data_IF_651230855596
#
_entry.id   IF_651230855596
#
_cell.length_a   1.000
_cell.length_b   1.000
_cell.length_c   1.000
_cell.angle_alpha   90.00
_cell.angle_beta   90.00
_cell.angle_gamma   90.00
#
_symmetry.space_group_name_H-M   'P 1'
#
loop_
_entity.id
_entity.type
_entity.pdbx_description
1 polymer ?
#
# COMPACT_ATOMS: atom_id res chain seq x y z
N UNK A 1 -12.65 6.53 -1.02
CA UNK A 1 -12.62 7.69 -1.96
C UNK A 1 -11.16 6.61 -2.50
N UNK A 2 -10.59 6.66 -3.99
CA UNK A 2 -9.73 5.99 -4.54
C UNK A 2 -7.93 5.98 -3.50
N UNK A 3 -7.41 5.10 -3.32
CA UNK A 3 -5.93 4.98 -2.85
C UNK A 3 -4.85 5.86 -3.95
N UNK A 4 -4.62 7.14 -3.68
CA UNK A 4 -3.78 8.06 -5.02
C UNK A 4 -2.46 7.43 -4.16
N UNK A 5 -1.66 7.74 -5.62
CA UNK A 5 -0.40 7.41 -5.49
C UNK A 5 0.78 8.04 -4.74
N UNK A 6 1.61 7.71 -3.78
CA UNK A 6 2.40 8.60 -3.18
C UNK A 6 3.11 9.51 -3.72
N UNK A 7 3.36 10.89 -3.48
CA UNK A 7 3.14 11.77 -3.61
C UNK A 7 1.70 13.05 -3.85
N UNK A 8 1.44 12.44 -4.17
CA UNK A 8 -0.19 13.18 -4.38
C UNK A 8 -0.63 14.19 -3.37
N UNK A 9 -0.35 13.71 -2.39
CA UNK A 9 -0.37 15.02 -0.94
C UNK A 9 -2.27 14.90 -0.46
N UNK A 10 -3.23 15.35 -1.22
CA UNK A 10 -4.16 15.28 -1.11
C UNK A 10 -5.28 14.45 -2.06
N UNK A 11 -6.14 13.71 -2.11
CA UNK A 11 -7.07 13.28 -2.80
C UNK A 11 -7.66 14.70 -3.60
N UNK A 12 -8.13 16.03 -2.90
CA UNK A 12 -8.45 17.20 -3.45
C UNK A 12 -7.63 17.15 -4.42
N UNK A 13 -6.27 17.79 -4.14
CA UNK A 13 -5.58 18.24 -4.67
C UNK A 13 -4.84 17.20 -5.98
N UNK A 14 -4.98 16.16 -5.58
CA UNK A 14 -4.85 15.22 -7.07
C UNK A 14 -5.48 15.25 -8.14
N UNK A 15 -7.20 15.04 -7.31
CA UNK A 15 -8.34 15.32 -8.39
C UNK A 15 -8.21 16.15 -9.37
N UNK A 16 -7.46 17.54 -9.11
CA UNK A 16 -7.56 18.90 -9.43
C UNK A 16 -6.93 18.95 -10.33
N UNK A 17 -5.16 18.52 -10.08
CA UNK A 17 -4.32 18.57 -11.13
C UNK A 17 -4.09 17.47 -12.09
N UNK A 18 -4.41 16.19 -11.58
CA UNK A 18 -4.27 15.10 -12.25
C UNK A 18 -5.10 15.07 -13.80
N UNK A 19 -4.65 14.93 -14.79
CA UNK A 19 -5.19 15.00 -16.06
C UNK A 19 -5.36 13.75 -16.62
N UNK A 20 -4.98 12.54 -16.10
CA UNK A 20 -5.45 10.83 -16.47
C UNK A 20 -4.84 11.25 -17.65
N UNK A 21 -3.45 11.25 -17.70
CA UNK A 21 -2.58 11.26 -18.82
C UNK A 21 -2.24 9.85 -18.89
N UNK A 22 -2.01 8.93 -18.02
CA UNK A 22 -1.73 7.64 -18.07
C UNK A 22 -0.12 7.53 -18.32
N UNK A 23 0.47 8.02 -18.08
CA UNK A 23 1.97 8.04 -18.27
C UNK A 23 2.64 7.27 -16.95
N UNK A 24 2.15 7.45 -15.85
CA UNK A 24 2.48 6.83 -14.21
C UNK A 24 1.88 5.36 -14.56
N UNK A 25 0.60 5.24 -14.76
CA UNK A 25 0.23 3.78 -15.10
C UNK A 25 0.99 3.03 -16.14
N UNK A 26 1.30 3.47 -17.40
CA UNK A 26 1.86 2.88 -18.63
C UNK A 26 3.66 2.74 -17.34
N UNK A 27 4.24 3.63 -17.14
CA UNK A 27 5.97 3.50 -16.52
C UNK A 27 5.77 2.79 -14.76
N UNK A 28 4.29 2.45 -14.36
CA UNK A 28 4.42 1.75 -12.88
C UNK A 28 5.22 0.26 -13.32
N UNK A 29 6.65 0.13 -12.68
CA UNK A 29 7.14 -1.16 -12.81
C UNK A 29 6.88 -2.21 -12.10
N UNK A 30 6.06 -2.59 -11.27
CA UNK A 30 4.74 -3.48 -10.44
C UNK A 30 3.60 -2.98 -11.37
N UNK A 31 3.12 -2.63 -11.67
CA UNK A 31 1.63 -2.53 -12.56
C UNK A 31 0.47 -2.29 -11.69
N UNK A 32 1.21 -1.86 -10.51
CA UNK A 32 -0.24 -1.42 -9.34
C UNK A 32 -1.10 -0.04 -9.32
N UNK A 33 -0.89 0.40 -10.33
CA UNK A 33 -1.42 1.73 -11.02
C UNK A 33 -2.28 1.12 -11.98
N UNK A 34 -3.86 1.97 -11.68
CA UNK A 34 -4.81 1.45 -12.57
C UNK A 34 -5.91 2.65 -12.79
N UNK A 35 -6.47 2.99 -14.07
CA UNK A 35 -7.24 4.20 -14.22
C UNK A 35 -8.82 3.71 -13.43
N UNK A 36 -9.26 4.75 -12.62
CA UNK A 36 -10.64 4.70 -12.40
C UNK A 36 -11.73 4.72 -13.52
N UNK A 37 -12.37 3.89 -12.94
CA UNK A 37 -13.64 3.86 -14.13
C UNK A 37 -14.59 5.12 -13.04
N UNK A 38 -15.87 4.33 -13.34
CA UNK A 38 -17.17 5.48 -12.34
C UNK A 38 -17.56 5.13 -11.09
N UNK A 39 -16.15 4.39 -10.81
CA UNK A 39 -16.53 3.93 -9.22
C UNK A 39 -16.50 4.99 -8.09
N UNK A 40 -15.65 6.12 -8.34
CA UNK A 40 -15.18 7.22 -7.49
C UNK A 40 -16.13 8.02 -8.00
N UNK A 41 -16.75 8.00 -8.89
CA UNK A 41 -17.48 9.82 -9.64
C UNK A 41 -16.77 9.93 -10.87
N UNK A 42 -17.30 10.68 -11.46
CA UNK A 42 -16.99 11.71 -13.02
C UNK A 42 -15.86 12.00 -12.89
N UNK A 43 -15.31 12.70 -11.28
CA UNK A 43 -14.22 14.05 -10.91
C UNK A 43 -12.83 12.88 -10.97
N UNK A 44 -13.37 11.53 -10.86
CA UNK A 44 -12.06 10.88 -10.66
C UNK A 44 -11.85 9.85 -11.66
N UNK A 45 -12.95 9.97 -13.26
CA UNK A 45 -12.93 8.91 -14.48
C UNK A 45 -11.07 9.00 -14.97
N UNK A 46 -10.48 7.95 -15.49
CA UNK A 46 -9.21 7.82 -16.20
C UNK A 46 -8.21 8.29 -14.71
N UNK A 47 -8.28 8.71 -13.88
CA UNK A 47 -7.24 9.35 -12.54
C UNK A 47 -6.79 8.02 -12.34
N UNK A 48 -5.28 8.07 -12.21
CA UNK A 48 -4.56 6.62 -11.39
C UNK A 48 -4.84 5.96 -9.91
N UNK A 49 -5.57 5.21 -9.87
CA UNK A 49 -4.87 4.61 -8.53
C UNK A 49 -4.32 3.63 -8.34
N UNK A 50 -4.21 3.04 -6.92
CA UNK A 50 -3.19 1.89 -6.47
C UNK A 50 -4.38 0.62 -6.49
N UNK A 51 -3.88 -0.72 -6.93
CA UNK A 51 -5.11 -1.25 -6.89
C UNK A 51 -4.05 -2.89 -6.67
N UNK A 52 -4.13 -3.28 -5.33
CA UNK A 52 -3.49 -3.81 -4.88
C UNK A 52 -4.17 -5.64 -5.10
N UNK A 53 -4.28 -6.01 -6.38
CA UNK A 53 -4.82 -7.46 -7.59
C UNK A 53 -3.94 -8.26 -7.10
N UNK A 54 -2.49 -8.01 -7.71
CA UNK A 54 -2.10 -9.27 -8.16
C UNK A 54 -0.46 -8.87 -7.60
N UNK A 55 -0.41 -7.57 -7.21
CA UNK A 55 0.77 -6.84 -7.10
C UNK A 55 0.82 -5.62 -5.61
N UNK A 56 1.87 -5.00 -5.66
CA UNK A 56 1.90 -3.46 -4.16
C UNK A 56 2.35 -3.19 -5.12
N UNK A 57 2.79 -1.44 -4.28
CA UNK A 57 4.07 -0.39 -4.32
C UNK A 57 5.41 -0.80 -4.33
N UNK A 58 6.29 -1.06 -4.75
CA UNK A 58 8.01 -1.19 -4.51
C UNK A 58 8.02 0.46 -3.48
N UNK A 59 8.48 -0.75 -2.49
CA UNK A 59 8.87 0.22 -1.33
C UNK A 59 9.58 1.12 -1.61
N UNK A 60 10.78 1.59 -2.65
CA UNK A 60 11.70 2.87 -2.89
C UNK A 60 11.39 2.67 -4.16
N UNK A 61 10.49 2.69 -4.79
CA UNK A 61 9.66 3.18 -6.38
C UNK A 61 9.06 4.65 -6.55
N UNK A 62 10.12 5.56 -6.62
CA UNK A 62 9.76 6.73 -7.28
C UNK A 62 8.98 7.18 -8.72
N UNK A 63 8.90 6.12 -9.68
CA UNK A 63 8.88 6.50 -10.42
C UNK A 63 7.55 7.44 -11.13
N UNK A 64 6.31 7.11 -10.69
CA UNK A 64 5.34 7.60 -10.78
C UNK A 64 5.39 9.49 -10.56
N UNK A 65 6.22 9.62 -9.47
CA UNK A 65 6.52 11.02 -9.20
C UNK A 65 7.36 11.32 -10.32
N UNK A 66 8.28 11.01 -10.82
CA UNK A 66 9.25 11.54 -11.74
C UNK A 66 8.91 11.26 -13.04
N UNK A 67 7.76 10.95 -13.87
CA UNK A 67 7.12 11.43 -14.54
C UNK A 67 5.26 12.04 -14.94
N UNK A 68 5.40 12.50 -13.87
CA UNK A 68 3.89 13.08 -13.80
C UNK A 68 3.94 14.60 -14.35
N UNK A 69 3.59 14.81 -15.37
CA UNK A 69 4.01 16.11 -16.13
C UNK A 69 3.16 17.14 -15.36
N UNK A 70 2.15 17.19 -14.80
CA UNK A 70 1.12 17.71 -14.27
C UNK A 70 1.98 18.70 -12.97
N UNK A 71 2.34 17.42 -12.41
CA UNK A 71 2.53 17.87 -10.50
C UNK A 71 1.69 17.62 -9.55
N UNK A 72 0.83 16.52 -10.28
CA UNK A 72 -0.38 15.82 -9.03
C UNK A 72 0.41 15.13 -8.40
N UNK A 73 1.02 14.33 -8.83
CA UNK A 73 2.11 13.40 -7.85
C UNK A 73 3.39 14.27 -8.00
N UNK A 74 3.47 14.98 -6.34
CA UNK A 74 5.34 15.64 -6.48
C UNK A 74 6.15 14.55 -6.50
N UNK A 75 7.28 14.90 -7.27
CA UNK A 75 8.36 14.04 -7.17
C UNK A 75 8.48 14.07 -5.48
N UNK A 76 9.16 12.58 -5.37
CA UNK A 76 10.16 12.42 -3.71
C UNK A 76 10.99 11.67 -4.36
N UNK A 77 11.82 11.99 -3.06
CA UNK A 77 13.09 11.28 -2.45
C UNK A 77 12.57 9.56 -1.78
N UNK A 78 13.72 8.84 -2.00
CA UNK A 78 13.41 7.44 -1.72
C UNK A 78 12.70 7.80 -0.42
N UNK A 79 13.64 8.78 0.68
CA UNK A 79 13.20 8.70 2.02
C UNK A 79 12.09 9.66 2.63
N UNK A 80 11.67 10.47 1.17
CA UNK A 80 9.99 10.54 1.79
C UNK A 80 9.36 9.75 1.12
N UNK A 81 9.70 8.97 -0.23
CA UNK A 81 8.40 7.66 -0.56
C UNK A 81 8.31 6.90 0.73
N UNK A 82 9.76 6.33 1.38
CA UNK A 82 9.38 5.19 2.38
C UNK A 82 9.14 5.67 3.71
N UNK A 83 8.80 7.15 3.88
CA UNK A 83 7.57 7.31 4.80
C UNK A 83 6.27 7.85 4.60
N UNK A 84 5.86 7.84 3.08
CA UNK A 84 4.62 8.67 2.99
C UNK A 84 3.92 7.69 3.26
N UNK A 85 2.41 7.76 3.77
CA UNK A 85 1.65 6.86 3.85
C UNK A 85 0.37 7.12 2.98
N UNK A 86 -0.25 6.77 1.98
CA UNK A 86 -1.00 6.69 1.43
C UNK A 86 -2.70 5.74 2.16
N UNK A 87 -2.11 5.23 3.09
CA UNK A 87 -3.14 4.68 3.47
C UNK A 87 -2.78 3.50 4.85
N UNK A 88 -3.83 2.83 4.95
CA UNK A 88 -3.80 2.31 6.54
C UNK A 88 -4.11 1.31 5.59
N UNK A 89 -3.58 -0.44 6.43
CA UNK A 89 -3.97 -1.37 6.23
C UNK A 89 -5.43 -1.79 7.20
N UNK A 90 -6.49 -2.79 6.87
CA UNK A 90 -7.24 -3.27 8.10
C UNK A 90 -7.69 -4.09 8.10
N UNK A 91 -7.45 -4.88 9.01
CA UNK A 91 -8.10 -6.45 9.42
C UNK A 91 -8.96 -6.82 9.72
N UNK A 92 -9.39 -7.52 8.86
CA UNK A 92 -10.95 -8.37 9.14
C UNK A 92 -10.76 -9.45 9.36
N UNK A 93 -10.67 -9.60 10.76
CA UNK A 93 -10.44 -11.20 11.73
C UNK A 93 -11.52 -12.32 11.08
N UNK A 94 -13.09 -12.13 10.83
CA UNK A 94 -13.74 -12.87 10.18
C UNK A 94 -13.44 -13.57 8.58
N UNK A 95 -12.87 -12.88 7.98
CA UNK A 95 -12.58 -13.53 6.72
C UNK A 95 -10.87 -14.33 7.00
N UNK A 96 -10.79 -13.69 7.86
CA UNK A 96 -8.82 -15.07 8.11
C UNK A 96 -8.66 -16.08 8.01
N UNK A 97 -8.22 -16.95 7.16
CA UNK A 97 -7.73 -18.15 6.68
C UNK A 97 -7.83 -18.88 8.88
N UNK A 98 -6.42 -18.11 9.22
CA UNK A 98 -6.48 -18.35 10.67
C UNK A 98 -7.76 -18.86 11.44
N UNK A 99 -8.70 -17.93 11.15
CA UNK A 99 -10.13 -17.50 12.20
C UNK A 99 -11.14 -18.71 11.76
N UNK A 100 -11.30 -18.90 10.61
CA UNK A 100 -12.14 -19.53 9.54
C UNK A 100 -11.59 -21.29 9.45
N UNK A 101 -10.63 -21.53 9.12
CA UNK A 101 -10.14 -23.23 8.94
C UNK A 101 -9.27 -23.12 10.12
N UNK A 102 -8.23 -22.24 10.58
CA UNK A 102 -7.41 -23.05 12.05
C UNK A 102 -6.47 -23.16 11.17
N UNK A 103 -5.71 -22.53 10.05
CA UNK A 103 -4.55 -22.95 9.73
C UNK A 103 -3.40 -21.91 10.01
N UNK A 104 -2.58 -22.28 9.99
CA UNK A 104 -1.33 -21.45 10.31
C UNK A 104 -0.90 -20.07 8.98
N UNK A 105 -0.88 -19.54 9.38
CA UNK A 105 -0.79 -18.23 8.47
C UNK A 105 0.36 -16.90 8.72
N UNK A 106 1.60 -16.48 8.29
CA UNK A 106 2.11 -15.48 8.69
C UNK A 106 2.28 -14.35 7.26
N UNK A 107 1.94 -15.10 6.13
CA UNK A 107 2.03 -13.88 4.86
C UNK A 107 1.93 -13.12 5.02
N UNK A 108 0.91 -12.04 5.23
CA UNK A 108 0.65 -10.52 5.92
C UNK A 108 1.63 -9.92 6.44
N UNK A 109 2.51 -10.85 7.43
CA UNK A 109 3.62 -9.84 7.91
C UNK A 109 5.21 -9.93 7.66
N UNK A 110 5.10 -10.99 6.71
CA UNK A 110 6.47 -11.56 6.25
C UNK A 110 6.72 -10.59 4.68
N UNK A 111 5.50 -9.85 3.85
CA UNK A 111 5.65 -9.15 3.44
C UNK A 111 5.63 -7.36 3.57
N UNK A 112 5.44 -7.40 4.74
CA UNK A 112 5.40 -5.98 5.19
C UNK A 112 6.86 -5.23 5.27
N UNK A 113 7.56 -4.62 4.42
CA UNK A 113 8.53 -3.80 4.25
C UNK A 113 8.32 -2.98 5.65
N UNK A 114 7.68 -2.66 6.20
CA UNK A 114 8.08 -1.58 7.46
C UNK A 114 7.71 -2.45 8.48
N UNK A 115 7.36 -3.34 8.64
CA UNK A 115 7.00 -4.20 10.16
C UNK A 115 5.91 -4.17 10.41
N UNK A 116 5.07 -2.86 10.07
CA UNK A 116 3.64 -2.88 10.56
C UNK A 116 2.64 -3.47 10.92
N UNK A 117 2.65 -5.03 10.04
CA UNK A 117 2.20 -5.99 10.36
C UNK A 117 2.62 -7.02 11.13
N UNK A 118 2.23 -7.59 12.44
CA UNK A 118 3.17 -8.16 13.25
C UNK A 118 1.98 -9.37 14.27
N UNK A 119 2.61 -10.40 13.97
CA UNK A 119 1.86 -11.57 14.86
C UNK A 119 1.84 -11.61 15.85
N UNK A 120 0.18 -11.73 16.38
CA UNK A 120 0.01 -12.06 17.64
C UNK A 120 -0.39 -13.67 18.14
N UNK A 121 -0.20 -13.86 19.10
CA UNK A 121 -0.90 -14.96 20.01
C UNK A 121 -2.32 -14.90 19.68
N UNK A 122 -2.88 -15.93 19.55
CA UNK A 122 -4.80 -16.48 19.10
C UNK A 122 -5.34 -17.33 20.01
N UNK A 123 -5.17 -18.86 19.05
CA UNK A 123 -6.02 -19.47 19.44
C UNK A 123 -4.45 -20.91 19.88
N UNK A 124 -4.11 -21.43 20.91
CA UNK A 124 -3.65 -22.45 20.98
C UNK A 124 -1.92 -21.79 20.36
N UNK A 125 -1.67 -22.66 19.49
CA UNK A 125 -0.52 -22.39 18.78
C UNK A 125 -0.56 -20.89 17.22
N UNK A 126 -1.25 -20.70 17.21
CA UNK A 126 -2.32 -20.00 15.97
C UNK A 126 -1.81 -18.55 16.64
N UNK A 127 -1.45 -17.57 15.61
CA UNK A 127 -1.16 -16.01 15.11
C UNK A 127 -2.36 -15.42 14.41
N UNK A 128 -2.42 -14.52 15.15
CA UNK A 128 -2.95 -13.31 14.21
C UNK A 128 -1.94 -12.39 13.90
N UNK A 129 -2.71 -11.31 12.67
CA UNK A 129 -1.83 -10.06 12.31
C UNK A 129 -2.43 -8.84 13.77
N UNK A 130 -1.87 -7.98 13.81
CA UNK A 130 -2.15 -6.63 14.34
C UNK A 130 -0.94 -5.46 13.38
N UNK A 131 -1.76 -4.62 13.40
CA UNK A 131 -1.09 -3.70 12.14
C UNK A 131 -1.25 -2.43 13.14
N UNK A 132 -0.19 -1.68 12.99
CA UNK A 132 0.81 -0.81 13.70
C UNK A 132 0.40 0.67 12.62
N UNK A 133 -0.36 1.20 13.08
CA UNK A 133 -0.79 2.10 11.77
C UNK A 133 0.49 3.72 11.59
N UNK A 134 1.15 3.58 12.72
CA UNK A 134 2.46 4.56 12.46
C UNK A 134 3.24 4.40 11.94
N UNK A 135 3.73 2.90 11.59
CA UNK A 135 4.37 2.42 10.60
C UNK A 135 3.67 2.32 9.13
N UNK A 136 2.66 2.46 9.08
CA UNK A 136 2.01 1.13 7.81
C UNK A 136 1.46 2.45 7.03
N UNK A 137 2.95 2.42 5.49
CA UNK A 137 2.94 3.13 4.72
C UNK A 137 1.15 3.09 3.24
N UNK A 138 0.92 2.27 3.64
CA UNK A 138 0.26 1.75 2.67
C UNK A 138 0.24 0.96 1.49
N UNK A 139 1.25 0.40 1.35
CA UNK A 139 2.16 -0.20 -0.04
C UNK A 139 1.23 -1.31 -0.60
N UNK A 140 0.26 -1.89 0.36
CA UNK A 140 -0.31 -2.93 -0.31
C UNK A 140 0.08 -4.53 -0.25
N UNK A 141 1.75 -4.59 0.21
CA UNK A 141 2.12 -5.75 0.23
C UNK A 141 1.23 -6.93 1.03
N UNK A 142 0.60 -6.16 2.15
CA UNK A 142 -0.17 -7.57 3.00
C UNK A 142 -1.68 -7.94 2.28
N UNK A 143 -1.74 -6.61 1.66
CA UNK A 143 -3.69 -6.99 0.48
C UNK A 143 -3.29 -7.85 -0.17
N UNK A 144 -2.02 -8.01 -1.26
CA UNK A 144 -1.89 -8.39 -2.52
C UNK A 144 -1.57 -10.04 -2.18
N UNK A 145 -0.83 -10.30 -0.88
CA UNK A 145 -0.34 -11.64 -0.68
C UNK A 145 -1.28 -12.45 0.33
N UNK A 146 -2.21 -11.43 0.60
CA UNK A 146 -3.55 -12.40 1.41
C UNK A 146 -3.99 -13.68 0.14
N UNK A 147 -4.21 -15.20 1.00
CA UNK A 147 -4.67 -15.94 0.02
C UNK A 147 -6.04 -15.87 -0.38
N UNK A 148 -6.54 -15.33 0.66
CA UNK A 148 -8.19 -15.14 0.92
C UNK A 148 -8.88 -14.99 -0.43
N UNK A 149 -10.43 -15.36 -0.96
CA UNK A 149 -10.68 -14.70 -2.09
C UNK A 149 -12.27 -15.45 -1.79
N UNK A 150 -13.37 -14.42 -2.55
CA UNK A 150 -13.08 -13.38 -3.38
C UNK A 150 -12.38 -11.51 -2.61
N UNK A 151 -12.73 -11.57 -1.37
CA UNK A 151 -12.72 -10.80 -0.25
C UNK A 151 -11.27 -10.76 0.68
N UNK A 152 -10.17 -10.31 0.62
CA UNK A 152 -9.43 -10.31 1.38
C UNK A 152 -9.38 -10.02 2.70
N UNK A 153 -8.70 -10.72 3.61
CA UNK A 153 -8.64 -10.71 5.42
C UNK A 153 -8.03 -8.98 5.86
N UNK A 154 -7.32 -8.86 4.79
CA UNK A 154 -6.75 -7.67 4.95
C UNK A 154 -6.62 -6.39 3.73
N UNK A 155 -7.01 -5.81 3.94
CA UNK A 155 -6.97 -4.42 2.82
C UNK A 155 -6.33 -2.92 3.02
N UNK A 156 -6.19 -2.35 2.32
CA UNK A 156 -5.64 -0.69 2.50
C UNK A 156 -7.10 0.22 2.10
N UNK A 157 -7.27 0.83 3.83
CA UNK A 157 -8.18 2.47 3.35
C UNK A 157 -7.24 3.38 2.95
N UNK A 158 -7.88 3.99 1.71
CA UNK A 158 -7.04 5.70 1.59
C UNK A 158 -7.12 6.79 2.37
N UNK A 159 -6.07 7.00 2.66
CA UNK A 159 -6.14 8.48 3.56
C UNK A 159 -6.55 9.18 2.52
N UNK A 160 -7.84 10.19 3.33
CA UNK A 160 -7.46 11.71 2.28
C UNK A 160 -6.74 12.37 1.99
N UNK A 161 -6.20 12.38 2.75
CA UNK A 161 -4.46 13.21 3.10
C UNK A 161 -3.25 12.08 3.47
N UNK A 162 -2.16 12.56 2.35
CA UNK A 162 -1.45 11.39 2.89
C UNK A 162 -0.50 11.77 3.76
N UNK A 163 -0.01 11.47 5.03
CA UNK A 163 0.71 11.61 5.77
C UNK A 163 2.38 11.14 5.82
N UNK A 164 3.09 11.62 6.70
CA UNK A 164 4.36 11.02 7.10
C UNK A 164 4.73 9.98 8.49
N UNK A 165 5.04 8.89 8.23
CA UNK A 165 5.05 7.80 9.74
C UNK A 165 7.17 7.58 9.80
N UNK A 166 6.69 7.14 10.70
CA UNK A 166 8.09 6.94 11.06
C UNK A 166 8.76 5.35 10.58
N UNK A 167 9.56 5.28 10.30
CA UNK A 167 10.92 4.32 9.83
C UNK A 167 10.82 3.32 11.19
N UNK A 168 11.04 2.43 10.74
CA UNK A 168 10.99 0.99 11.58
C UNK A 168 12.63 1.50 12.18
N UNK A 169 13.03 1.32 13.66
CA UNK A 169 14.32 1.49 14.28
C UNK A 169 14.98 0.62 14.02
N UNK A 170 14.78 -0.69 13.55
CA UNK A 170 15.28 -2.35 13.15
C UNK A 170 15.49 -1.94 11.80
N UNK A 171 15.59 -1.06 10.53
CA UNK A 171 15.99 -1.55 9.27
C UNK A 171 17.72 -1.73 9.08
N UNK A 172 18.71 -1.72 9.97
CA UNK A 172 20.02 -1.77 9.91
C UNK A 172 20.75 -2.68 9.73
N UNK A 173 19.47 -4.19 9.74
CA UNK A 173 20.28 -5.63 9.62
C UNK A 173 20.54 -6.71 8.09
N UNK A 174 20.19 -5.62 7.19
CA UNK A 174 20.72 -6.08 5.89
C UNK A 174 21.33 -5.65 4.94
N UNK A 175 22.71 -5.24 5.73
CA UNK A 175 24.62 -5.38 5.26
C UNK A 175 24.55 -6.53 4.58
N UNK A 176 24.56 -6.96 3.62
CA UNK A 176 25.37 -7.74 2.74
C UNK A 176 26.83 -8.44 2.99
N UNK A 177 26.93 -9.62 3.77
CA UNK A 177 28.29 -9.55 3.85
C UNK A 177 27.72 -11.46 3.16
N UNK A 178 28.30 -10.88 1.60
CA UNK A 178 28.87 -12.03 0.59
C UNK A 178 29.90 -11.66 0.12
N UNK A 179 31.02 -11.60 0.79
CA UNK A 179 32.48 -11.51 -0.30
C UNK A 179 32.56 -12.97 -0.65
#
# INVERSE_FOLDING_TARGET
PPLTPPGSISLERFKDKCTGCQICVVRCPSQVLRPTGLEYGLDYMLKPRLAYISSYCNYECTVCSDVCPTGAIKPLTIEEKTTTQVGIATFFKGRCVVNTEEKDCGACAEHCPTQAVHMVPYKGTLTIPQINPDLCIGCGGCESICPVRPMRAIIIKSNVEHKFVEKPKDCLLYTSDAA
#
